data_IF_365385296669
#
_entry.id   IF_365385296669
#
_cell.length_a   1.000
_cell.length_b   1.000
_cell.length_c   1.000
_cell.angle_alpha   90.00
_cell.angle_beta   90.00
_cell.angle_gamma   90.00
#
_symmetry.space_group_name_H-M   'P 1'
#
loop_
_entity.id
_entity.type
_entity.pdbx_description
1 polymer ?
#
# COMPACT_ATOMS: atom_id res chain seq x y z
N UNK A 1 -33.02 -4.57 -0.44
CA UNK A 1 -31.47 -4.14 -0.98
C UNK A 1 -30.44 -2.76 -0.22
N UNK A 2 -29.41 -3.76 0.35
CA UNK A 2 -28.43 -2.59 1.26
C UNK A 2 -27.78 -2.03 -0.11
N UNK A 3 -27.52 -0.74 0.35
CA UNK A 3 -27.03 0.72 -0.53
C UNK A 3 -25.70 0.19 -0.84
N UNK A 4 -25.25 -0.20 -1.66
CA UNK A 4 -23.82 -0.04 -2.04
C UNK A 4 -22.62 1.07 -1.10
N UNK A 5 -22.44 1.22 -0.32
CA UNK A 5 -21.70 2.66 -0.14
C UNK A 5 -21.00 3.08 -1.38
N UNK A 6 -21.02 3.80 -1.91
CA UNK A 6 -20.14 4.13 -3.08
C UNK A 6 -18.76 5.13 -2.04
N UNK A 7 -17.62 4.12 -2.07
CA UNK A 7 -16.40 4.79 -2.17
C UNK A 7 -16.36 5.71 -2.61
N UNK A 8 -15.79 6.61 -1.33
CA UNK A 8 -15.31 8.21 -2.10
C UNK A 8 -14.15 7.86 -2.92
N UNK A 9 -14.21 8.81 -4.12
CA UNK A 9 -13.04 8.74 -5.20
C UNK A 9 -11.99 9.80 -4.29
N UNK A 10 -10.70 9.72 -4.76
CA UNK A 10 -9.35 10.77 -4.30
C UNK A 10 -9.64 12.03 -3.88
N UNK A 11 -10.46 12.31 -4.90
CA UNK A 11 -10.55 14.17 -5.09
C UNK A 11 -11.36 14.59 -3.85
N UNK A 12 -12.58 13.55 -4.08
CA UNK A 12 -13.97 13.54 -2.63
C UNK A 12 -13.35 13.38 -1.08
N UNK A 13 -12.11 13.18 -1.05
CA UNK A 13 -11.21 12.92 0.29
C UNK A 13 -10.35 14.55 0.62
N UNK A 14 -10.34 15.03 -0.19
CA UNK A 14 -9.01 15.75 -0.48
C UNK A 14 -9.65 17.46 0.42
N UNK A 15 -10.19 17.95 0.39
CA UNK A 15 -11.17 19.24 0.12
C UNK A 15 -11.95 19.90 1.72
N UNK A 16 -11.91 19.38 3.12
CA UNK A 16 -12.61 19.14 3.66
C UNK A 16 -12.06 19.80 4.85
N UNK A 17 -11.81 21.00 4.77
CA UNK A 17 -10.84 21.67 5.49
C UNK A 17 -11.61 22.25 7.13
N UNK A 18 -11.47 21.12 7.69
CA UNK A 18 -11.22 21.38 9.42
C UNK A 18 -10.10 20.65 10.23
N UNK A 19 -9.83 21.31 11.14
CA UNK A 19 -9.09 20.77 12.22
C UNK A 19 -9.58 20.01 12.80
N UNK A 20 -8.52 18.82 13.32
CA UNK A 20 -9.46 17.95 14.39
C UNK A 20 -8.47 17.86 15.19
N UNK A 21 -8.95 17.97 16.51
CA UNK A 21 -7.84 17.41 17.77
C UNK A 21 -8.00 18.38 19.18
N UNK A 22 -8.76 18.13 20.26
CA UNK A 22 -8.43 18.81 21.27
C UNK A 22 -7.28 18.46 21.83
N UNK A 23 -5.75 19.14 22.13
CA UNK A 23 -4.60 19.11 22.48
C UNK A 23 -4.67 18.75 24.01
N UNK A 24 -4.59 17.42 24.61
CA UNK A 24 -4.72 17.19 25.92
C UNK A 24 -3.97 15.75 25.74
N UNK A 25 -3.33 16.36 24.80
CA UNK A 25 -1.69 15.39 25.02
C UNK A 25 -0.27 16.42 25.31
N UNK A 26 0.43 16.46 25.47
CA UNK A 26 1.64 16.61 25.04
C UNK A 26 2.57 15.70 24.04
N UNK A 27 2.35 15.95 22.71
CA UNK A 27 2.72 15.55 21.09
C UNK A 27 4.00 16.08 20.98
N UNK A 28 4.91 15.59 20.69
CA UNK A 28 6.35 15.90 20.34
C UNK A 28 6.13 16.78 18.90
N UNK A 29 6.96 17.53 18.25
CA UNK A 29 6.77 18.41 17.02
C UNK A 29 6.18 17.50 15.59
N UNK A 30 7.48 16.03 16.01
CA UNK A 30 6.78 15.05 14.56
C UNK A 30 5.34 14.81 14.93
N UNK A 31 4.78 14.22 16.08
CA UNK A 31 3.79 13.29 16.46
C UNK A 31 2.80 14.34 15.96
N UNK A 32 2.42 15.98 16.41
CA UNK A 32 1.82 16.62 15.49
C UNK A 32 1.95 16.57 14.16
N UNK A 33 2.83 16.56 13.30
CA UNK A 33 2.57 16.60 11.85
C UNK A 33 1.90 15.36 11.86
N UNK A 34 2.26 14.28 12.40
CA UNK A 34 1.75 12.78 11.77
C UNK A 34 -0.21 12.76 12.21
N UNK A 35 -0.18 13.57 13.54
CA UNK A 35 -1.49 13.98 13.75
C UNK A 35 -2.39 14.76 12.85
N UNK A 36 -1.85 15.57 12.29
CA UNK A 36 -2.45 16.63 11.57
C UNK A 36 -2.82 15.81 10.11
N UNK A 37 -2.11 14.79 9.68
CA UNK A 37 -2.02 14.56 8.69
C UNK A 37 -3.41 13.08 8.63
N UNK A 38 -3.84 12.76 10.03
CA UNK A 38 -5.11 11.86 10.40
C UNK A 38 -6.50 12.67 9.98
N UNK A 39 -7.23 12.23 8.89
CA UNK A 39 -8.78 13.04 8.51
C UNK A 39 -9.40 12.20 9.19
N UNK A 40 -10.58 12.84 9.53
CA UNK A 40 -11.94 12.01 10.60
C UNK A 40 -11.39 11.08 11.35
N UNK A 41 -10.45 10.77 11.84
CA UNK A 41 -10.21 9.88 12.51
C UNK A 41 -9.80 8.21 11.83
N UNK A 42 -9.82 8.60 10.30
CA UNK A 42 -9.88 7.33 9.43
C UNK A 42 -8.86 6.73 8.78
N UNK A 43 -8.32 8.00 8.17
CA UNK A 43 -7.13 7.91 6.87
C UNK A 43 -6.14 8.69 7.56
N UNK A 44 -4.69 8.20 7.52
CA UNK A 44 -3.78 7.89 7.57
C UNK A 44 -3.32 9.02 6.23
N UNK A 45 -2.84 10.06 6.06
CA UNK A 45 -1.94 10.38 4.54
C UNK A 45 -0.76 11.53 4.70
N UNK A 46 0.13 10.27 4.52
CA UNK A 46 1.68 11.36 4.60
C UNK A 46 1.95 11.06 3.03
N UNK A 47 2.61 12.23 2.50
CA UNK A 47 3.44 12.56 1.37
C UNK A 47 4.40 13.23 1.07
N UNK A 48 5.58 13.04 0.55
CA UNK A 48 5.96 13.97 -0.31
C UNK A 48 7.42 14.57 1.16
N UNK A 49 7.30 13.87 1.96
CA UNK A 49 8.03 14.09 3.03
C UNK A 49 8.20 15.38 3.61
N UNK A 50 7.05 15.71 3.66
CA UNK A 50 6.62 17.38 3.73
C UNK A 50 6.56 17.24 5.54
N UNK A 51 6.59 16.54 6.21
CA UNK A 51 7.03 16.10 7.62
C UNK A 51 8.83 16.38 8.10
N UNK A 52 9.49 16.85 7.07
CA UNK A 52 11.01 17.06 7.03
C UNK A 52 11.88 17.73 6.31
N UNK A 53 10.77 19.12 5.94
CA UNK A 53 10.97 20.21 4.72
C UNK A 53 11.83 21.22 5.06
N UNK A 54 12.94 21.11 6.24
CA UNK A 54 14.58 21.15 6.01
C UNK A 54 15.69 20.34 5.66
N UNK A 55 15.27 19.88 5.42
CA UNK A 55 16.59 18.82 4.44
C UNK A 55 16.44 18.54 3.25
N UNK A 56 17.15 18.83 1.76
CA UNK A 56 17.10 19.04 0.60
C UNK A 56 16.91 17.50 -0.12
N UNK A 57 16.73 16.41 1.11
CA UNK A 57 16.52 15.75 0.02
C UNK A 57 15.50 14.34 1.03
N UNK A 58 14.91 13.28 0.54
CA UNK A 58 14.30 12.37 1.00
C UNK A 58 14.98 10.92 1.37
N UNK A 59 15.55 10.95 2.42
CA UNK A 59 15.98 9.71 2.83
C UNK A 59 15.99 8.68 3.31
N UNK A 60 16.75 7.16 3.44
CA UNK A 60 16.00 6.08 4.01
C UNK A 60 16.15 6.54 5.75
N UNK A 61 16.82 7.19 6.19
CA UNK A 61 16.65 7.75 7.75
C UNK A 61 15.37 8.29 7.84
N UNK A 62 14.93 9.36 6.95
CA UNK A 62 13.62 9.89 7.13
C UNK A 62 12.50 8.48 6.97
N UNK A 63 12.47 8.16 6.23
CA UNK A 63 11.68 6.93 6.03
C UNK A 63 11.82 5.75 7.03
N UNK A 64 12.67 5.17 7.62
CA UNK A 64 12.44 4.58 8.78
C UNK A 64 12.26 5.19 10.07
N UNK A 65 12.20 6.84 10.37
CA UNK A 65 12.09 7.20 11.06
C UNK A 65 10.49 8.10 11.01
N UNK A 66 10.06 7.75 10.31
CA UNK A 66 8.60 7.99 9.57
C UNK A 66 7.73 6.30 9.86
N UNK A 67 8.38 5.71 9.92
CA UNK A 67 7.55 4.04 10.62
C UNK A 67 8.09 4.20 11.60
N UNK A 68 8.35 4.50 12.71
CA UNK A 68 8.83 4.73 13.95
C UNK A 68 7.60 5.38 14.25
N UNK A 69 7.42 6.09 13.71
CA UNK A 69 6.37 7.66 14.49
C UNK A 69 5.42 6.79 14.29
N UNK A 70 5.20 6.39 13.17
CA UNK A 70 3.31 5.00 12.55
C UNK A 70 3.33 4.47 13.12
N UNK A 71 4.16 3.49 13.68
CA UNK A 71 4.39 2.05 14.29
C UNK A 71 3.35 2.65 15.85
N UNK A 72 4.13 3.50 16.20
CA UNK A 72 3.44 3.25 17.91
C UNK A 72 2.56 5.06 18.08
N UNK A 73 2.04 5.74 17.06
CA UNK A 73 1.20 6.77 17.34
C UNK A 73 -0.37 5.81 17.71
N UNK A 74 -0.23 5.98 18.90
CA UNK A 74 -1.88 5.64 19.54
C UNK A 74 -2.82 6.30 18.89
N UNK A 75 -3.05 7.57 18.33
CA UNK A 75 -4.41 7.91 17.73
C UNK A 75 -4.08 7.81 16.13
N UNK A 76 -3.90 6.32 15.59
CA UNK A 76 -3.64 6.08 14.66
C UNK A 76 -4.72 4.54 14.83
N UNK A 77 -4.88 4.03 16.15
CA UNK A 77 -5.71 2.55 16.54
C UNK A 77 -6.89 2.54 15.84
N UNK A 78 -7.62 3.86 15.30
CA UNK A 78 -8.84 3.76 14.54
C UNK A 78 -8.74 3.95 12.93
N UNK A 79 -7.61 4.34 12.18
CA UNK A 79 -7.54 4.60 10.85
C UNK A 79 -8.47 3.08 10.14
N UNK A 80 -8.70 3.03 9.06
CA UNK A 80 -9.27 2.14 8.20
C UNK A 80 -8.35 2.05 6.53
N UNK A 81 -7.97 3.31 6.56
CA UNK A 81 -6.79 3.56 5.35
C UNK A 81 -5.39 4.09 6.09
N UNK A 82 -4.45 3.60 5.67
CA UNK A 82 -2.90 4.27 5.28
C UNK A 82 -2.56 4.17 4.00
N UNK A 83 -2.44 5.76 3.65
CA UNK A 83 -1.90 6.25 2.51
C UNK A 83 -0.40 6.89 2.77
N UNK A 84 0.84 6.52 2.44
CA UNK A 84 2.35 6.51 2.89
C UNK A 84 3.02 6.74 1.41
N UNK A 85 3.37 7.60 0.59
CA UNK A 85 3.48 7.89 -0.38
C UNK A 85 4.92 8.78 -0.66
N UNK A 86 5.98 8.56 -1.22
CA UNK A 86 7.29 9.39 -1.40
C UNK A 86 8.03 9.54 -0.10
N UNK A 87 8.30 8.61 0.72
CA UNK A 87 8.85 8.54 1.66
C UNK A 87 9.67 7.66 2.22
N UNK A 88 10.24 6.41 1.21
CA UNK A 88 11.55 6.31 1.18
C UNK A 88 11.36 5.28 2.43
N UNK A 89 10.62 4.43 3.16
CA UNK A 89 10.35 4.17 4.11
C UNK A 89 11.31 2.68 4.03
N UNK A 90 11.49 1.68 2.57
CA UNK A 90 12.08 0.73 1.96
C UNK A 90 11.98 -0.45 3.15
N UNK A 91 12.76 -1.41 2.81
CA UNK A 91 11.91 -2.84 3.59
C UNK A 91 12.48 -2.56 4.89
N UNK A 92 13.24 -1.94 5.79
CA UNK A 92 12.97 -1.37 6.94
C UNK A 92 11.98 -0.99 7.73
N UNK A 93 11.55 0.31 7.02
CA UNK A 93 10.61 1.00 7.76
C UNK A 93 8.67 0.05 7.30
N UNK A 94 9.05 -0.96 6.34
CA UNK A 94 8.05 -2.40 6.75
C UNK A 94 7.67 -2.80 7.59
N UNK A 95 9.35 -3.61 7.83
CA UNK A 95 9.47 -4.32 8.95
C UNK A 95 8.93 -3.46 10.24
N UNK A 96 9.25 -2.21 10.57
CA UNK A 96 9.04 -1.45 11.33
C UNK A 96 7.58 -0.92 11.74
N UNK A 97 6.43 -0.94 10.96
CA UNK A 97 5.73 -1.11 10.56
C UNK A 97 4.70 -2.44 10.70
N UNK A 98 5.15 -3.14 10.16
CA UNK A 98 4.87 -4.99 10.35
C UNK A 98 5.14 -5.39 11.97
N UNK A 99 5.70 -5.09 12.74
CA UNK A 99 5.76 -5.21 14.14
C UNK A 99 5.36 -4.14 15.27
N UNK A 100 4.72 -3.25 14.45
CA UNK A 100 3.40 -2.05 15.18
C UNK A 100 2.40 -3.13 15.91
N UNK A 101 1.71 -2.92 16.92
CA UNK A 101 0.71 -3.68 18.32
C UNK A 101 -0.32 -2.50 18.72
N UNK A 102 -0.03 -1.33 17.41
CA UNK A 102 -1.15 -0.36 17.57
C UNK A 102 -2.19 0.01 16.56
N UNK A 103 -1.21 -0.43 15.53
CA UNK A 103 -1.83 -0.23 13.97
C UNK A 103 -3.00 -1.10 14.01
N UNK A 104 -3.90 -0.71 13.76
CA UNK A 104 -5.19 -1.91 13.46
C UNK A 104 -4.67 -2.04 12.01
N UNK A 105 -5.94 -3.40 11.63
CA UNK A 105 -5.93 -4.34 10.12
C UNK A 105 -6.66 -3.01 9.49
N UNK A 106 -5.72 -2.69 8.03
CA UNK A 106 -6.27 -1.71 7.27
C UNK A 106 -7.21 -2.10 5.86
N UNK A 107 -8.28 -1.59 5.56
CA UNK A 107 -8.62 -1.82 4.52
C UNK A 107 -8.37 -1.45 3.24
N UNK A 108 -7.56 -0.14 3.52
CA UNK A 108 -6.94 0.30 2.25
C UNK A 108 -5.22 0.60 2.43
N UNK A 109 -4.38 0.58 1.77
CA UNK A 109 -3.23 0.69 1.72
C UNK A 109 -2.24 0.76 0.58
N UNK A 110 -2.11 2.26 0.28
CA UNK A 110 -0.90 2.86 -0.50
C UNK A 110 0.07 2.99 0.06
N UNK A 111 1.69 2.54 -0.87
CA UNK A 111 2.38 2.83 -0.67
C UNK A 111 3.76 3.43 -1.33
N UNK A 112 3.10 3.62 -2.49
CA UNK A 112 3.72 4.07 -3.77
C UNK A 112 5.26 4.80 -3.72
N UNK A 113 5.94 4.47 -4.17
CA UNK A 113 7.40 5.61 -4.28
C UNK A 113 7.81 5.39 -3.02
N UNK A 114 7.83 4.04 -2.16
CA UNK A 114 8.62 4.01 -0.85
C UNK A 114 9.98 3.26 -0.98
N UNK A 115 10.66 2.92 -2.02
CA UNK A 115 11.60 2.08 -2.24
C UNK A 115 11.40 0.65 -1.53
N UNK A 116 10.42 0.14 -1.29
CA UNK A 116 10.09 -1.19 -1.13
C UNK A 116 10.97 -2.08 -1.36
N UNK A 117 11.31 -2.34 -2.64
CA UNK A 117 12.32 -3.61 -3.27
C UNK A 117 11.32 -4.70 -3.13
N UNK A 118 11.75 -6.09 -3.21
CA UNK A 118 11.36 -7.35 -3.02
C UNK A 118 10.86 -7.37 -1.43
N UNK A 119 12.51 -7.44 -0.69
CA UNK A 119 12.14 -7.60 0.68
C UNK A 119 10.79 -7.07 1.42
N UNK A 120 10.77 -5.99 1.24
CA UNK A 120 9.34 -4.60 1.65
C UNK A 120 8.14 -5.80 1.51
N UNK A 121 8.15 -5.95 0.22
CA UNK A 121 6.93 -6.89 -0.34
C UNK A 121 6.69 -8.13 0.64
N UNK A 122 7.79 -9.09 0.85
CA UNK A 122 7.82 -10.70 1.47
C UNK A 122 7.45 -10.07 2.67
N UNK A 123 7.86 -9.04 3.24
CA UNK A 123 7.23 -8.68 5.03
C UNK A 123 5.63 -8.09 4.89
N UNK A 124 5.53 -7.52 3.91
CA UNK A 124 3.31 -7.20 3.67
C UNK A 124 3.11 -8.11 3.42
N UNK A 125 3.52 -9.15 2.58
CA UNK A 125 3.04 -10.59 2.30
C UNK A 125 2.86 -11.07 3.25
N UNK A 126 3.62 -11.37 4.14
CA UNK A 126 3.19 -12.42 5.09
C UNK A 126 2.79 -11.94 6.72
N UNK A 127 2.59 -10.45 6.35
CA UNK A 127 2.05 -9.40 7.65
C UNK A 127 0.81 -9.98 8.29
N UNK A 128 0.37 -10.64 9.08
CA UNK A 128 -1.25 -10.61 9.46
C UNK A 128 -1.52 -9.16 9.66
N UNK A 129 -0.70 -7.94 10.15
CA UNK A 129 -1.49 -6.54 10.56
C UNK A 129 -2.25 -6.28 8.76
N UNK A 130 -1.92 -7.05 7.79
CA UNK A 130 -2.56 -6.45 6.28
C UNK A 130 -3.49 -7.62 5.70
N UNK A 131 -4.01 -8.69 6.71
CA UNK A 131 -4.79 -9.74 6.53
C UNK A 131 -6.22 -9.29 5.93
N UNK A 132 -6.56 -7.84 6.16
CA UNK A 132 -7.94 -6.89 5.86
C UNK A 132 -7.46 -6.25 5.09
N UNK A 133 -6.49 -6.34 3.93
CA UNK A 133 -6.36 -5.35 3.58
C UNK A 133 -7.19 -5.58 1.80
N UNK A 134 -7.38 -4.48 1.42
CA UNK A 134 -8.69 -5.28 0.14
C UNK A 134 -8.37 -4.44 -0.83
N UNK A 135 -7.88 -3.14 -0.79
CA UNK A 135 -7.02 -2.59 -2.30
C UNK A 135 -5.69 -2.20 -1.70
N UNK A 136 -4.63 -2.34 -2.47
CA UNK A 136 -3.34 -2.27 -2.58
C UNK A 136 -2.78 -1.38 -3.50
N UNK A 137 -2.17 -0.56 -3.20
CA UNK A 137 -1.11 0.43 -4.07
C UNK A 137 0.04 0.44 -4.21
N UNK A 138 1.05 -0.13 -4.77
CA UNK A 138 2.79 -0.46 -4.56
C UNK A 138 3.31 0.00 -5.92
N UNK A 139 3.04 1.07 -6.93
CA UNK A 139 3.66 1.69 -7.89
C UNK A 139 5.00 2.60 -7.45
N UNK A 140 5.59 2.54 -8.11
CA UNK A 140 7.01 3.05 -8.19
C UNK A 140 7.88 2.71 -7.01
N UNK A 141 7.85 1.09 -6.61
CA UNK A 141 8.75 0.48 -5.44
C UNK A 141 9.50 -0.43 -6.13
N UNK A 142 10.20 -0.39 -6.91
CA UNK A 142 11.19 -1.47 -7.90
C UNK A 142 11.15 -2.70 -7.20
N UNK A 143 9.80 -3.50 -7.68
CA UNK A 143 9.40 -4.59 -7.38
C UNK A 143 9.49 -5.13 -8.59
N UNK A 144 10.24 -6.35 -8.10
CA UNK A 144 10.74 -7.47 -9.51
C UNK A 144 9.85 -8.85 -9.75
N UNK A 145 10.28 -9.60 -10.21
CA UNK A 145 9.47 -11.06 -10.00
C UNK A 145 9.22 -11.90 -9.14
N UNK A 146 10.71 -11.40 -8.23
CA UNK A 146 10.22 -11.81 -6.61
C UNK A 146 9.37 -11.35 -5.54
N UNK A 147 9.44 -10.37 -5.82
CA UNK A 147 8.11 -9.49 -4.81
C UNK A 147 6.80 -9.93 -5.66
N UNK A 148 7.17 -10.29 -6.78
CA UNK A 148 5.46 -10.66 -7.61
C UNK A 148 5.11 -11.78 -6.84
N UNK A 149 6.16 -12.45 -6.99
CA UNK A 149 5.90 -14.19 -6.48
C UNK A 149 5.37 -14.38 -5.29
N UNK A 150 6.46 -13.44 -4.41
CA UNK A 150 5.99 -13.01 -3.05
C UNK A 150 3.97 -12.36 -2.87
N UNK A 151 3.74 -11.50 -3.34
CA UNK A 151 2.48 -11.39 -3.47
C UNK A 151 1.42 -12.32 -3.67
N UNK A 152 1.85 -13.30 -5.29
CA UNK A 152 0.88 -14.17 -5.61
C UNK A 152 0.64 -15.62 -4.84
N UNK A 153 2.21 -15.76 -3.79
CA UNK A 153 1.51 -16.55 -2.59
C UNK A 153 1.59 -15.94 -1.19
N UNK A 154 0.98 -15.00 -0.84
CA UNK A 154 0.59 -14.30 0.40
C UNK A 154 0.35 -15.05 1.03
N UNK A 155 0.26 -15.07 2.11
CA UNK A 155 -0.33 -15.56 3.32
C UNK A 155 -1.12 -14.44 4.20
N UNK A 156 -1.36 -13.23 4.01
CA UNK A 156 -1.58 -12.30 4.17
C UNK A 156 -3.13 -11.58 3.69
N UNK A 157 -2.69 -11.29 2.29
CA UNK A 157 -3.62 -10.95 1.36
C UNK A 157 -4.70 -11.52 0.82
N UNK A 158 -5.22 -12.48 1.19
CA UNK A 158 -6.26 -13.38 0.98
C UNK A 158 -7.64 -12.47 0.63
N UNK A 159 -7.16 -11.08 1.02
CA UNK A 159 -9.03 -10.37 0.99
C UNK A 159 -8.91 -9.23 -0.36
N UNK A 160 -7.24 -9.23 -1.41
CA UNK A 160 -7.23 -8.24 -1.73
C UNK A 160 -8.80 -8.75 -2.96
N UNK A 161 -8.83 -7.12 -3.32
CA UNK A 161 -9.58 -7.14 -4.34
C UNK A 161 -9.09 -6.36 -5.92
N UNK A 162 -8.19 -5.18 -5.61
CA UNK A 162 -7.34 -4.13 -6.15
C UNK A 162 -6.33 -4.50 -5.64
N UNK A 163 -5.47 -4.49 -6.81
CA UNK A 163 -3.58 -4.64 -6.75
C UNK A 163 -3.21 -3.58 -7.87
N UNK A 164 -2.57 -2.45 -7.60
CA UNK A 164 -1.75 -1.76 -8.60
C UNK A 164 -0.60 -1.55 -8.16
N UNK A 165 0.21 -2.13 -9.16
CA UNK A 165 1.48 -2.32 -9.14
C UNK A 165 2.57 -2.02 -10.41
N UNK A 166 2.08 -0.24 -10.59
CA UNK A 166 2.41 0.54 -11.98
C UNK A 166 4.17 0.60 -11.77
N UNK A 167 4.62 0.48 -12.74
CA UNK A 167 6.02 1.04 -12.65
C UNK A 167 7.22 0.20 -11.91
N UNK A 168 6.80 -0.46 -11.68
CA UNK A 168 7.64 -1.67 -10.74
C UNK A 168 8.44 -2.35 -12.58
N UNK A 169 9.29 -3.58 -12.06
CA UNK A 169 10.01 -4.06 -12.43
C UNK A 169 9.67 -5.79 -12.68
N UNK A 170 8.39 -6.08 -12.83
CA UNK A 170 7.92 -7.48 -12.66
C UNK A 170 8.13 -8.87 -13.65
N UNK A 171 8.32 -7.69 -14.70
CA UNK A 171 8.54 -8.98 -15.77
C UNK A 171 7.12 -10.03 -16.60
N UNK A 172 7.85 -10.67 -17.15
CA UNK A 172 6.87 -12.13 -17.62
C UNK A 172 6.63 -13.10 -16.70
N UNK A 173 7.78 -13.69 -16.05
CA UNK A 173 7.32 -14.45 -15.11
C UNK A 173 6.72 -14.17 -13.79
N UNK A 174 7.06 -12.89 -13.11
CA UNK A 174 6.18 -12.54 -12.26
C UNK A 174 4.88 -12.17 -12.43
N UNK A 175 4.34 -11.76 -13.47
CA UNK A 175 2.85 -11.86 -14.14
C UNK A 175 2.48 -12.82 -14.66
N UNK A 176 3.16 -14.29 -14.66
CA UNK A 176 2.84 -15.08 -14.64
C UNK A 176 2.44 -16.15 -13.00
N UNK A 177 2.82 -15.14 -12.08
CA UNK A 177 2.98 -15.76 -10.97
C UNK A 177 1.64 -15.46 -10.71
N UNK A 178 1.39 -14.07 -10.95
CA UNK A 178 -0.08 -13.70 -10.49
C UNK A 178 -1.14 -14.08 -11.37
N UNK A 179 -0.93 -14.27 -12.76
CA UNK A 179 -1.69 -14.97 -13.44
C UNK A 179 -2.53 -16.05 -12.66
N UNK A 180 -1.26 -17.71 -12.39
CA UNK A 180 -1.64 -18.44 -11.66
C UNK A 180 -1.85 -18.18 -10.12
N UNK A 181 -1.91 -17.59 -9.44
CA UNK A 181 -2.34 -16.70 -8.00
C UNK A 181 -3.44 -17.09 -7.66
N UNK A 182 -3.95 -18.92 -6.74
CA UNK A 182 -4.64 -19.18 -6.04
C UNK A 182 -5.33 -18.10 -4.94
N UNK A 183 -4.41 -17.50 -4.50
CA UNK A 183 -4.84 -16.59 -2.92
C UNK A 183 -5.54 -15.10 -4.21
N UNK A 184 -4.97 -14.34 -4.81
CA UNK A 184 -5.44 -13.67 -5.92
C UNK A 184 -6.58 -13.72 -6.65
N UNK A 185 -7.40 -14.73 -6.11
CA UNK A 185 -9.04 -15.78 -6.73
C UNK A 185 -9.36 -14.29 -6.23
N UNK A 186 -9.64 -13.46 -6.03
CA UNK A 186 -10.70 -12.06 -5.72
C UNK A 186 -10.06 -11.17 -6.32
N UNK A 187 -9.43 -11.14 -7.22
CA UNK A 187 -8.84 -9.37 -8.03
C UNK A 187 -9.87 -9.14 -8.62
N UNK A 188 -10.62 -8.14 -8.58
CA UNK A 188 -11.43 -7.26 -9.44
C UNK A 188 -10.57 -6.49 -10.25
N UNK A 189 -9.58 -5.88 -10.00
CA UNK A 189 -8.70 -4.92 -10.49
C UNK A 189 -7.21 -5.19 -10.41
N UNK A 190 -6.79 -5.19 -11.37
CA UNK A 190 -5.15 -5.54 -11.21
C UNK A 190 -4.25 -4.63 -12.40
N UNK A 191 -3.28 -3.53 -12.43
CA UNK A 191 -2.71 -2.76 -12.71
C UNK A 191 -1.58 -2.75 -13.09
N UNK A 192 -0.48 -3.52 -14.10
CA UNK A 192 0.50 -4.01 -14.67
C UNK A 192 1.28 -2.88 -15.76
N UNK A 193 0.82 -1.98 -16.02
CA UNK A 193 1.52 -1.19 -16.99
C UNK A 193 3.05 -0.81 -16.66
N UNK A 194 4.14 -0.40 -16.78
CA UNK A 194 5.39 -0.26 -16.88
C UNK A 194 6.06 -1.38 -16.23
N UNK A 195 5.77 -2.44 -16.29
CA UNK A 195 6.47 -3.50 -15.68
C UNK A 195 7.56 -4.45 -16.62
N UNK A 196 7.43 -4.43 -17.56
CA UNK A 196 8.55 -4.72 -18.43
C UNK A 196 7.69 -6.49 -18.83
N UNK A 197 6.12 -6.40 -18.82
CA UNK A 197 5.58 -7.58 -19.45
C UNK A 197 5.35 -7.48 -20.92
N UNK A 198 5.97 -8.20 -21.34
CA UNK A 198 6.82 -8.13 -23.11
C UNK A 198 6.09 -9.10 -23.78
N UNK A 199 6.22 -10.37 -23.40
CA UNK A 199 5.33 -11.53 -23.71
C UNK A 199 3.51 -11.63 -24.02
N UNK A 200 3.48 -11.59 -25.23
CA UNK A 200 1.72 -11.72 -25.50
C UNK A 200 1.60 -13.16 -24.90
N UNK A 201 2.13 -13.96 -24.70
CA UNK A 201 1.78 -15.18 -24.02
C UNK A 201 1.41 -15.36 -22.89
N UNK A 202 1.92 -14.12 -22.30
CA UNK A 202 1.96 -13.62 -20.57
C UNK A 202 0.76 -12.81 -20.53
N UNK A 203 0.14 -11.67 -21.71
CA UNK A 203 -0.61 -11.00 -21.06
C UNK A 203 -1.87 -11.51 -21.85
N UNK A 204 -1.45 -12.71 -22.44
CA UNK A 204 -2.89 -13.96 -23.26
C UNK A 204 -3.13 -14.52 -21.42
N UNK A 205 -2.61 -15.05 -20.88
CA UNK A 205 -2.31 -15.81 -19.34
C UNK A 205 -2.93 -15.26 -18.68
N UNK A 206 -2.60 -14.25 -18.29
CA UNK A 206 -3.25 -12.95 -17.07
C UNK A 206 -4.86 -12.68 -17.95
N UNK A 207 -5.10 -12.17 -18.78
CA UNK A 207 -6.65 -12.54 -19.55
C UNK A 207 -7.26 -13.55 -19.11
N UNK A 208 -6.69 -14.71 -19.60
CA UNK A 208 -7.17 -15.95 -19.62
C UNK A 208 -7.73 -16.48 -18.54
N UNK A 209 -6.67 -16.14 -17.52
CA UNK A 209 -6.46 -16.91 -16.26
C UNK A 209 -7.69 -17.24 -15.55
N UNK A 210 -7.93 -18.74 -15.48
CA UNK A 210 -8.62 -19.42 -13.98
C UNK A 210 -8.89 -19.01 -12.65
N UNK A 211 -7.52 -18.86 -12.41
CA UNK A 211 -7.58 -18.55 -11.09
C UNK A 211 -7.86 -16.85 -10.81
N UNK A 212 -7.74 -16.26 -11.49
CA UNK A 212 -7.82 -14.58 -11.24
C UNK A 212 -9.73 -14.58 -12.06
N UNK A 213 -10.45 -15.27 -11.61
CA UNK A 213 -11.79 -15.61 -12.14
C UNK A 213 -12.52 -14.25 -12.13
N UNK A 214 -12.27 -13.12 -11.55
CA UNK A 214 -13.21 -12.12 -10.52
C UNK A 214 -12.89 -10.91 -11.41
N UNK A 215 -11.62 -11.18 -12.49
CA UNK A 215 -11.11 -9.74 -12.77
C UNK A 215 -11.84 -9.56 -13.76
N UNK A 216 -12.00 -8.27 -13.68
CA UNK A 216 -13.15 -7.33 -14.23
C UNK A 216 -12.14 -6.36 -14.93
N UNK A 217 -11.02 -5.54 -14.56
CA UNK A 217 -9.95 -4.94 -14.80
C UNK A 217 -8.75 -5.16 -14.88
N UNK A 218 -8.46 -4.97 -16.23
CA UNK A 218 -6.29 -5.90 -16.45
C UNK A 218 -6.23 -4.64 -17.16
N UNK A 219 -4.89 -4.05 -17.14
CA UNK A 219 -3.93 -3.02 -17.25
C UNK A 219 -2.50 -3.37 -17.27
N UNK A 220 -2.04 -3.81 -18.87
CA UNK A 220 -0.80 -4.39 -18.98
C UNK A 220 -0.47 -3.73 -20.22
N UNK A 221 0.49 -3.11 -20.75
CA UNK A 221 1.11 -2.28 -21.34
C UNK A 221 2.54 -1.71 -21.40
#
# INVERSE_FOLDING_TARGET
MKKVEKLKNWEELCNDGEQYGNPTSELTKDQKIIFENIKDQKVLKIQDAYLFVKREEVTRAHGIHLASLVSDFEPLNSVHTIIITHNNLGPEGIKIIAESNSLPKVDYLHLGSNNLGDEGIEILASCDLFSEVKTINLEQNGITERGAKALATSSALTKLTSLNLVDNRIGDQGALAIANSDILSNLIYLHLGGNRVKSEATKTALRESKNLSQLKTLKVF
#
